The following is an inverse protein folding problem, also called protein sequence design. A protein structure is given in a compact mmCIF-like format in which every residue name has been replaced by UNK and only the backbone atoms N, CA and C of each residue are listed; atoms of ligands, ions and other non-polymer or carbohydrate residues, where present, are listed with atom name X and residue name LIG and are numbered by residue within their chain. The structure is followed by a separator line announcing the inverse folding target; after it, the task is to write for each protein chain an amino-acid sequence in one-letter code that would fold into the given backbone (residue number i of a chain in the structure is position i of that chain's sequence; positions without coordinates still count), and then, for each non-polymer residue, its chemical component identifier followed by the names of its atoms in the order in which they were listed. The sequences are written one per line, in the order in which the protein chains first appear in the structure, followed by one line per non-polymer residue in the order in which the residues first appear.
data_IF_071499376836
#
_entry.id   IF_071499376836
#
_cell.length_a   1.000
_cell.length_b   1.000
_cell.length_c   1.000
_cell.angle_alpha   90.00
_cell.angle_beta   90.00
_cell.angle_gamma   90.00
#
_symmetry.space_group_name_H-M   'P 1'
#
loop_
_entity.id
_entity.type
_entity.pdbx_description
1 polymer ?
#
# COMPACT_ATOMS: atom_id res chain seq x y z
N UNK A 1 7.20 6.15 17.00
CA UNK A 1 8.34 5.16 17.21
C UNK A 1 7.75 4.01 18.04
N UNK A 2 5.92 3.63 17.86
CA UNK A 2 5.45 2.98 18.94
C UNK A 2 4.46 1.93 17.36
N UNK A 3 4.52 2.25 16.10
CA UNK A 3 3.90 1.55 14.95
C UNK A 3 4.69 0.42 14.67
N UNK A 4 6.36 0.60 14.60
CA UNK A 4 6.97 -0.29 13.60
C UNK A 4 7.07 -1.99 14.36
N UNK A 5 6.90 -2.00 15.18
CA UNK A 5 7.07 -3.06 16.13
C UNK A 5 6.06 -4.10 15.89
N UNK A 6 4.77 -3.90 15.54
CA UNK A 6 3.52 -5.04 15.68
C UNK A 6 3.76 -5.39 14.04
N UNK A 7 4.47 -5.06 13.09
CA UNK A 7 4.14 -5.63 11.61
C UNK A 7 5.40 -6.40 11.51
N UNK A 8 6.42 -6.45 12.14
CA UNK A 8 7.84 -7.07 11.86
C UNK A 8 7.47 -8.48 13.36
N UNK A 9 6.49 -8.26 14.38
CA UNK A 9 5.93 -9.34 14.75
C UNK A 9 5.27 -10.44 14.38
N UNK A 10 4.32 -10.03 13.67
CA UNK A 10 3.43 -10.98 12.84
C UNK A 10 4.16 -11.66 11.55
N UNK A 11 5.07 -11.38 10.98
CA UNK A 11 5.72 -11.77 10.31
C UNK A 11 6.85 -13.08 10.75
N UNK A 12 7.34 -12.24 11.73
CA UNK A 12 7.95 -13.78 12.64
C UNK A 12 6.79 -15.15 13.10
N UNK A 13 5.65 -14.84 13.35
CA UNK A 13 4.49 -15.55 13.69
C UNK A 13 4.11 -16.59 12.74
N UNK A 14 3.96 -15.53 11.59
CA UNK A 14 3.63 -16.77 10.11
C UNK A 14 4.46 -17.00 10.08
N UNK A 15 6.08 -16.59 9.69
CA UNK A 15 7.16 -17.85 9.57
C UNK A 15 7.63 -19.03 10.14
N UNK A 16 6.70 -19.02 11.60
CA UNK A 16 6.83 -19.91 12.38
C UNK A 16 5.86 -20.92 12.54
N UNK A 17 4.47 -20.56 12.36
CA UNK A 17 3.77 -21.08 11.91
C UNK A 17 3.83 -21.94 10.35
N UNK A 18 4.10 -21.42 9.38
CA UNK A 18 4.44 -22.04 8.18
C UNK A 18 5.65 -22.69 7.19
N UNK A 19 6.86 -22.82 8.51
CA UNK A 19 7.98 -23.99 8.21
C UNK A 19 8.20 -24.56 9.19
N UNK A 20 7.20 -24.78 10.24
CA UNK A 20 7.23 -25.93 10.98
C UNK A 20 6.20 -26.77 11.28
N UNK A 21 5.87 -27.47 10.49
CA UNK A 21 4.12 -28.22 10.72
C UNK A 21 5.17 -29.55 11.77
N UNK A 22 4.43 -29.82 12.96
CA UNK A 22 4.11 -30.72 14.21
C UNK A 22 4.32 -32.05 12.71
N UNK A 23 5.50 -32.93 13.11
CA UNK A 23 5.16 -34.53 12.24
C UNK A 23 3.94 -35.13 12.78
N UNK A 24 2.71 -35.16 11.83
CA UNK A 24 2.49 -36.73 12.01
C UNK A 24 1.81 -36.40 10.83
N UNK A 25 2.12 -37.49 9.87
CA UNK A 25 1.88 -37.85 8.60
C UNK A 25 0.26 -38.30 8.33
N UNK A 26 -0.08 -37.39 7.31
CA UNK A 26 -1.43 -38.56 6.62
C UNK A 26 -1.16 -37.25 5.47
N UNK A 27 -1.66 -38.60 4.43
CA UNK A 27 -2.03 -38.38 2.63
C UNK A 27 -2.85 -37.28 2.35
N UNK A 28 -3.31 -36.51 1.61
CA UNK A 28 -4.96 -36.44 1.15
C UNK A 28 -4.34 -34.81 0.81
N UNK A 29 -4.20 -34.47 -0.65
CA UNK A 29 -4.93 -33.36 -1.51
C UNK A 29 -5.67 -32.07 -1.18
N UNK A 30 -4.80 -30.79 -1.27
CA UNK A 30 -5.22 -29.33 -0.90
C UNK A 30 -5.73 -29.17 -2.64
N UNK A 31 -6.98 -28.99 -2.99
CA UNK A 31 -7.89 -28.01 -3.34
C UNK A 31 -7.61 -26.34 -3.46
N UNK A 32 -6.45 -26.28 -4.14
CA UNK A 32 -6.99 -24.30 -3.58
C UNK A 32 -8.23 -24.36 -4.40
N UNK A 33 -9.03 -23.19 -3.80
CA UNK A 33 -10.30 -23.04 -4.54
C UNK A 33 -9.71 -21.39 -5.26
N UNK A 34 -9.99 -21.57 -6.29
CA UNK A 34 -9.74 -20.09 -7.73
C UNK A 34 -10.50 -19.40 -7.35
N UNK A 35 -9.61 -18.31 -6.63
CA UNK A 35 -10.17 -16.88 -6.44
C UNK A 35 -9.55 -15.66 -7.65
N UNK A 36 -10.57 -14.95 -8.27
CA UNK A 36 -10.32 -14.32 -9.91
C UNK A 36 -9.39 -13.05 -9.61
N UNK A 37 -8.50 -13.19 -10.69
CA UNK A 37 -7.66 -11.81 -10.32
C UNK A 37 -7.84 -10.76 -11.02
N UNK A 38 -8.97 -9.72 -10.43
CA UNK A 38 -9.00 -8.51 -10.49
C UNK A 38 -9.05 -7.88 -9.41
N UNK A 39 -8.03 -6.78 -9.26
CA UNK A 39 -7.42 -5.85 -8.18
C UNK A 39 -6.18 -6.25 -8.18
N UNK A 40 -4.91 -5.96 -8.77
CA UNK A 40 -4.11 -5.66 -8.15
C UNK A 40 -3.91 -4.38 -7.40
N UNK A 41 -4.36 -4.54 -5.99
CA UNK A 41 -4.28 -3.16 -5.48
C UNK A 41 -2.82 -3.61 -5.00
N UNK A 42 -1.95 -2.47 -5.02
CA UNK A 42 -0.61 -2.18 -4.14
C UNK A 42 -0.55 -2.37 -2.88
N UNK A 43 -1.55 -2.89 -2.28
CA UNK A 43 -1.41 -3.21 -0.81
C UNK A 43 -0.53 -4.05 -0.11
N UNK A 44 -0.04 -3.76 1.17
CA UNK A 44 1.38 -4.50 1.53
C UNK A 44 0.63 -6.26 1.60
N UNK A 45 -0.16 -6.58 1.71
CA UNK A 45 -0.66 -7.83 1.92
C UNK A 45 -0.36 -8.58 0.27
N UNK A 46 -0.69 -7.73 -0.44
CA UNK A 46 -0.76 -8.68 -2.05
C UNK A 46 1.29 -8.68 -1.94
N UNK A 47 1.79 -7.80 -2.37
CA UNK A 47 3.10 -7.80 -2.20
C UNK A 47 4.11 -9.07 -1.54
N UNK A 48 3.81 -8.89 0.18
CA UNK A 48 4.05 -10.13 0.77
C UNK A 48 3.28 -11.67 0.47
N UNK A 49 2.21 -11.46 0.15
CA UNK A 49 1.79 -12.55 -0.45
C UNK A 49 2.34 -13.15 -1.95
N UNK A 50 2.68 -12.04 -2.77
CA UNK A 50 3.54 -12.43 -3.63
C UNK A 50 4.62 -12.61 -4.11
N UNK A 51 5.37 -11.83 -2.98
CA UNK A 51 6.85 -12.55 -2.56
C UNK A 51 6.38 -14.20 -1.88
N UNK A 52 5.59 -14.77 -0.95
CA UNK A 52 5.60 -15.79 -0.61
C UNK A 52 5.17 -16.76 -1.65
N UNK A 53 4.20 -16.70 -2.36
CA UNK A 53 3.68 -17.76 -3.62
C UNK A 53 4.75 -17.83 -4.33
N UNK A 54 5.37 -17.06 -5.09
CA UNK A 54 6.73 -16.74 -5.98
C UNK A 54 7.77 -17.57 -4.74
N UNK A 55 7.75 -17.41 -4.23
CA UNK A 55 8.94 -18.39 -2.68
C UNK A 55 8.41 -20.02 -2.69
N UNK A 56 6.93 -20.27 -2.43
CA UNK A 56 6.74 -21.72 -2.70
C UNK A 56 6.58 -22.19 -3.91
N UNK A 57 6.16 -21.04 -5.07
CA UNK A 57 6.59 -22.02 -6.40
C UNK A 57 7.23 -22.43 -6.48
N UNK A 58 8.73 -21.38 -6.77
CA UNK A 58 10.42 -21.62 -6.94
C UNK A 58 10.48 -22.93 -6.33
N UNK A 59 10.20 -23.10 -5.20
CA UNK A 59 10.51 -24.88 -4.61
C UNK A 59 9.93 -25.66 -5.03
N UNK A 60 8.64 -25.86 -5.66
CA UNK A 60 8.26 -26.75 -6.36
C UNK A 60 8.42 -27.03 -7.52
N UNK A 61 9.48 -26.62 -8.24
CA UNK A 61 9.53 -27.16 -9.64
C UNK A 61 10.84 -27.39 -10.33
N UNK A 62 11.59 -27.38 -9.67
CA UNK A 62 13.45 -27.12 -10.58
C UNK A 62 14.27 -27.68 -9.41
N UNK A 63 14.60 -28.89 -9.66
CA UNK A 63 16.05 -29.77 -9.12
C UNK A 63 16.32 -29.95 -7.80
N UNK A 64 16.83 -30.72 -7.25
CA UNK A 64 17.01 -30.73 -5.65
C UNK A 64 17.65 -29.57 -5.23
N UNK A 65 17.22 -28.50 -4.33
CA UNK A 65 17.89 -27.40 -4.37
C UNK A 65 19.62 -27.79 -3.30
N UNK A 66 20.49 -27.37 -3.61
CA UNK A 66 21.78 -27.33 -2.75
C UNK A 66 20.87 -26.62 -1.41
N UNK A 67 21.62 -26.59 -0.43
CA UNK A 67 21.14 -25.88 0.80
C UNK A 67 21.89 -24.51 0.66
N UNK A 68 23.28 -24.22 -0.25
CA UNK A 68 23.53 -22.71 -0.46
C UNK A 68 22.27 -22.23 -1.40
N UNK A 69 21.47 -22.92 -2.36
CA UNK A 69 20.66 -21.85 -2.99
C UNK A 69 19.92 -21.57 -2.32
N UNK A 70 18.80 -21.99 -1.46
CA UNK A 70 18.00 -21.93 -0.77
C UNK A 70 18.44 -20.74 0.30
N UNK A 71 19.60 -20.76 0.58
CA UNK A 71 19.54 -19.33 1.79
C UNK A 71 20.27 -18.02 0.84
N UNK A 72 20.29 -18.36 -0.43
CA UNK A 72 20.41 -16.82 -1.41
C UNK A 72 18.97 -16.53 -1.94
N UNK A 73 18.34 -17.14 -2.11
CA UNK A 73 16.64 -17.22 -2.42
C UNK A 73 16.17 -16.30 -1.15
N UNK A 74 16.17 -17.01 -0.49
CA UNK A 74 15.86 -16.38 1.38
C UNK A 74 16.36 -14.99 1.55
N UNK A 75 17.77 -15.03 1.07
CA UNK A 75 18.25 -13.66 1.89
C UNK A 75 18.27 -12.66 0.41
N UNK A 76 17.74 -13.01 -0.95
CA UNK A 76 17.39 -11.57 -1.97
C UNK A 76 15.56 -11.60 -1.76
N UNK A 77 15.04 -12.62 -1.74
CA UNK A 77 13.95 -12.10 -0.91
C UNK A 77 13.18 -11.28 -0.03
N UNK A 78 14.46 -11.50 1.05
CA UNK A 78 14.29 -10.41 2.43
C UNK A 78 14.70 -8.67 1.89
N UNK A 79 16.26 -9.34 1.30
CA UNK A 79 16.51 -7.59 0.38
C UNK A 79 15.43 -7.11 -0.13
N UNK A 80 14.47 -8.01 -1.25
CA UNK A 80 13.35 -7.26 -1.83
C UNK A 80 12.46 -6.67 -0.89
N UNK A 81 11.86 -7.49 -0.03
CA UNK A 81 11.21 -6.68 0.98
C UNK A 81 11.67 -5.89 1.46
N UNK A 82 13.06 -5.45 1.90
CA UNK A 82 13.43 -4.42 2.91
C UNK A 82 13.49 -3.11 1.79
N UNK A 83 13.28 -3.32 0.85
CA UNK A 83 13.56 -2.13 -0.45
C UNK A 83 12.71 -1.20 -0.30
N UNK A 84 11.09 -2.10 0.14
CA UNK A 84 9.80 -1.09 -0.02
C UNK A 84 9.74 -0.58 1.19
N UNK A 85 10.57 0.70 1.01
CA UNK A 85 10.19 1.84 2.48
C UNK A 85 8.71 2.52 2.13
N UNK A 86 8.15 1.86 3.48
CA UNK A 86 6.50 2.20 3.68
C UNK A 86 6.40 3.16 4.51
N UNK A 87 7.28 4.05 5.18
CA UNK A 87 7.49 5.20 6.00
C UNK A 87 7.35 6.58 5.33
N UNK A 88 6.43 7.10 5.24
CA UNK A 88 5.78 8.38 4.78
C UNK A 88 6.56 9.84 4.93
N UNK A 89 6.99 10.40 4.30
CA UNK A 89 7.73 11.57 3.55
C UNK A 89 7.32 13.07 3.68
N UNK A 90 8.27 13.79 4.14
CA UNK A 90 8.20 15.38 3.00
C UNK A 90 8.81 15.78 2.31
N UNK A 91 7.76 16.01 1.22
CA UNK A 91 8.39 16.43 -0.21
C UNK A 91 9.15 17.22 -0.44
N UNK A 92 10.19 17.64 -1.13
CA UNK A 92 10.34 18.88 -1.67
C UNK A 92 9.45 19.06 -2.08
N UNK A 93 8.90 20.79 -2.44
CA UNK A 93 7.84 21.45 -3.92
C UNK A 93 8.20 20.72 -5.44
N UNK A 94 9.39 21.10 -5.74
CA UNK A 94 9.94 20.80 -7.35
C UNK A 94 10.10 18.89 -7.34
N UNK A 95 10.26 18.41 -6.38
CA UNK A 95 10.42 16.65 -5.91
C UNK A 95 9.01 16.34 -6.74
N UNK A 96 7.99 17.04 -5.65
CA UNK A 96 6.36 16.67 -5.56
C UNK A 96 5.85 16.75 -7.00
N UNK A 97 6.15 18.08 -7.85
CA UNK A 97 5.68 18.82 -9.21
C UNK A 97 6.64 17.36 -10.30
N UNK A 98 7.27 16.67 -9.98
CA UNK A 98 7.85 16.21 -10.97
C UNK A 98 7.24 14.56 -10.88
N UNK A 99 7.27 14.05 -9.46
CA UNK A 99 5.86 12.67 -8.99
C UNK A 99 4.11 13.23 -9.82
N UNK A 100 4.16 14.45 -9.39
CA UNK A 100 3.07 14.40 -10.38
C UNK A 100 2.60 14.48 -11.86
N UNK A 101 3.32 15.00 -11.73
CA UNK A 101 3.58 15.49 -13.82
C UNK A 101 3.88 13.69 -14.39
N UNK A 102 4.60 13.39 -13.59
CA UNK A 102 5.43 12.09 -14.22
C UNK A 102 3.54 11.08 -13.94
N UNK A 103 2.86 10.80 -13.21
CA UNK A 103 1.51 10.52 -12.84
C UNK A 103 0.26 10.87 -14.09
N UNK A 104 1.06 12.19 -14.71
CA UNK A 104 -0.53 12.64 -15.34
C UNK A 104 -0.90 13.60 -14.96
N UNK A 105 -0.32 14.36 -13.84
CA UNK A 105 -1.70 15.45 -13.06
C UNK A 105 -1.79 16.74 -13.81
N UNK A 106 -0.81 16.81 -14.58
CA UNK A 106 -0.45 18.12 -16.11
C UNK A 106 -1.58 18.02 -16.46
N UNK A 107 -2.87 19.11 -16.58
CA UNK A 107 -4.05 18.96 -17.66
C UNK A 107 -4.86 18.22 -17.42
N UNK A 108 -4.92 17.29 -16.07
CA UNK A 108 -6.15 16.37 -16.06
C UNK A 108 -6.90 17.39 -15.26
N UNK A 109 -8.17 16.87 -15.81
CA UNK A 109 -9.59 17.29 -16.08
C UNK A 109 -9.60 19.42 -15.90
N UNK A 110 -8.68 19.47 -17.14
CA UNK A 110 -8.30 21.01 -17.03
C UNK A 110 -7.36 21.97 -16.18
N UNK A 111 -6.97 21.12 -14.95
CA UNK A 111 -6.03 21.43 -13.71
C UNK A 111 -4.79 21.38 -13.98
N UNK A 112 -3.90 22.70 -14.32
CA UNK A 112 -3.09 22.70 -14.11
C UNK A 112 -1.75 22.10 -13.07
N UNK A 113 -0.55 21.54 -13.44
CA UNK A 113 0.32 21.44 -12.21
C UNK A 113 0.61 21.44 -10.99
N UNK A 114 0.55 23.24 -11.28
CA UNK A 114 0.83 24.01 -9.23
C UNK A 114 -0.57 24.00 -8.90
N UNK A 115 -1.36 23.68 -9.70
CA UNK A 115 -3.00 23.75 -9.08
C UNK A 115 -3.16 22.67 -7.83
N UNK A 116 -2.55 21.53 -8.29
CA UNK A 116 -2.44 20.43 -8.11
C UNK A 116 -1.07 20.25 -6.68
N UNK A 117 -0.12 20.87 -7.22
CA UNK A 117 1.19 21.47 -6.05
C UNK A 117 0.69 22.29 -4.83
N UNK A 118 -0.14 23.27 -5.15
CA UNK A 118 -0.94 24.24 -4.02
C UNK A 118 -1.46 23.36 -3.14
N UNK A 119 -2.55 22.38 -3.82
CA UNK A 119 -3.44 21.47 -3.00
C UNK A 119 -2.36 20.98 -1.93
N UNK A 120 -1.64 20.17 -2.10
CA UNK A 120 -0.71 19.19 -1.68
C UNK A 120 0.45 20.04 -0.31
N UNK A 121 0.96 21.19 -0.74
CA UNK A 121 0.83 22.56 0.45
C UNK A 121 -0.29 22.93 1.47
N UNK A 122 -1.30 23.44 0.97
CA UNK A 122 -2.15 23.86 2.02
C UNK A 122 -2.92 22.58 2.68
N UNK A 123 -3.21 21.38 2.17
CA UNK A 123 -3.33 20.22 2.83
C UNK A 123 -2.61 19.43 3.75
N UNK A 124 -1.31 19.31 3.30
CA UNK A 124 -0.48 18.77 4.06
C UNK A 124 1.28 19.17 4.26
N UNK A 125 1.22 20.44 4.08
CA UNK A 125 2.55 20.54 3.73
C UNK A 125 3.67 20.10 2.92
N UNK A 126 3.06 18.75 2.26
CA UNK A 126 3.94 18.00 1.19
C UNK A 126 4.19 16.85 2.32
N UNK A 127 3.88 16.91 3.58
CA UNK A 127 4.11 15.65 4.31
C UNK A 127 2.83 13.99 3.71
N UNK A 128 3.54 13.20 3.48
CA UNK A 128 2.55 12.23 3.17
C UNK A 128 1.97 10.99 4.10
N UNK A 129 2.17 11.68 5.35
CA UNK A 129 2.60 10.93 6.55
C UNK A 129 1.62 11.46 7.60
N UNK A 130 0.83 12.82 7.29
CA UNK A 130 -0.04 13.08 7.51
C UNK A 130 -1.33 12.71 7.94
N UNK A 131 -1.84 12.79 9.39
CA UNK A 131 -3.27 12.13 9.87
C UNK A 131 -3.91 13.41 10.46
N UNK A 132 -4.77 13.91 9.97
CA UNK A 132 -5.74 15.39 10.90
C UNK A 132 -7.07 14.19 11.67
N UNK A 133 -7.80 15.18 12.33
CA UNK A 133 -8.60 13.69 13.52
C UNK A 133 -9.96 15.18 13.18
N UNK A 134 -11.23 14.81 12.75
CA UNK A 134 -12.23 15.50 12.33
C UNK A 134 -13.06 15.58 13.53
N UNK A 135 -13.88 16.73 13.59
CA UNK A 135 -14.81 16.51 15.06
C UNK A 135 -15.77 15.18 14.76
N UNK A 136 -16.32 14.93 13.51
CA UNK A 136 -17.10 13.71 13.09
C UNK A 136 -16.09 12.20 13.88
N UNK A 137 -15.18 12.73 14.00
CA UNK A 137 -14.50 10.80 14.52
C UNK A 137 -13.84 10.19 13.04
N UNK A 138 -14.01 10.98 11.89
CA UNK A 138 -13.53 10.68 10.23
C UNK A 138 -12.12 11.17 10.73
N UNK A 139 -11.26 11.26 9.59
CA UNK A 139 -9.64 10.76 9.85
C UNK A 139 -9.32 11.50 8.07
N UNK A 140 -8.66 12.71 8.24
CA UNK A 140 -7.86 13.28 6.82
C UNK A 140 -6.17 12.87 6.33
N UNK A 141 -6.15 11.85 5.45
CA UNK A 141 -5.18 11.15 5.41
C UNK A 141 -4.50 11.53 4.29
N UNK A 142 -2.74 11.52 4.27
CA UNK A 142 -1.95 11.51 3.32
C UNK A 142 -1.54 12.65 2.84
N UNK A 143 -1.09 12.81 1.75
CA UNK A 143 -0.41 14.10 0.90
C UNK A 143 -1.49 14.53 0.50
N UNK A 144 -2.52 14.65 0.43
CA UNK A 144 -3.95 15.10 0.16
C UNK A 144 -5.05 15.18 0.49
N UNK A 145 -4.89 15.01 1.94
CA UNK A 145 -5.55 14.75 3.47
C UNK A 145 -6.93 14.10 2.96
N UNK A 146 -7.32 12.63 2.13
CA UNK A 146 -8.45 12.16 2.11
C UNK A 146 -9.08 11.84 2.68
N UNK A 147 -10.17 11.84 2.95
CA UNK A 147 -11.04 12.07 4.63
C UNK A 147 -11.93 10.35 4.43
N UNK A 148 -11.39 9.84 5.60
CA UNK A 148 -12.09 8.54 5.67
C UNK A 148 -13.65 7.92 5.47
N UNK A 149 -14.20 8.94 5.85
CA UNK A 149 -15.46 9.19 5.72
C UNK A 149 -16.09 8.90 4.95
N UNK A 150 -15.55 9.25 3.35
CA UNK A 150 -16.30 8.59 2.14
C UNK A 150 -15.41 8.26 1.32
N UNK A 151 -13.89 8.20 1.37
CA UNK A 151 -12.91 7.88 0.04
C UNK A 151 -12.32 6.62 0.71
N UNK A 152 -11.68 6.28 1.81
CA UNK A 152 -10.66 5.35 2.18
C UNK A 152 -11.77 4.87 3.61
N UNK A 153 -11.39 3.33 3.83
CA UNK A 153 -11.75 2.71 4.78
C UNK A 153 -10.65 2.65 6.01
N UNK A 154 -11.46 2.96 6.88
CA UNK A 154 -10.52 3.42 8.51
C UNK A 154 -10.98 1.71 9.74
N UNK A 155 -11.75 1.47 9.22
CA UNK A 155 -12.52 0.17 10.15
C UNK A 155 -13.25 0.83 11.70
N UNK A 156 -13.49 2.11 11.11
CA UNK A 156 -14.35 2.76 12.83
C UNK A 156 -16.03 3.18 11.70
N UNK A 157 -15.97 3.01 10.77
CA UNK A 157 -17.13 3.67 9.84
C UNK A 157 -17.41 2.63 8.91
N UNK A 158 -18.68 2.09 9.41
CA UNK A 158 -19.47 1.39 8.17
C UNK A 158 -20.05 1.55 6.65
N UNK A 159 -19.51 2.80 6.29
CA UNK A 159 -19.54 3.74 5.01
C UNK A 159 -18.49 3.94 4.57
N UNK A 160 -19.03 4.58 2.98
CA UNK A 160 -18.27 4.07 1.82
C UNK A 160 -16.98 4.55 1.89
N UNK A 161 -16.18 3.84 0.80
CA UNK A 161 -14.93 3.63 0.80
C UNK A 161 -14.78 3.82 -0.96
N UNK A 162 -14.78 4.49 -1.30
CA UNK A 162 -14.91 4.75 -2.43
C UNK A 162 -14.05 4.79 -3.57
N UNK A 163 -12.51 5.22 -3.20
CA UNK A 163 -11.61 4.60 -3.90
C UNK A 163 -11.00 3.03 -3.56
N UNK A 164 -11.69 2.41 -3.08
CA UNK A 164 -11.68 0.95 -2.58
C UNK A 164 -10.28 0.67 -1.95
N UNK A 165 -9.40 1.30 -1.33
CA UNK A 165 -8.37 1.13 -0.59
C UNK A 165 -8.62 1.12 1.44
N UNK A 166 -7.66 1.32 1.75
CA UNK A 166 -7.29 1.55 3.54
C UNK A 166 -6.98 2.58 3.59
N UNK A 167 -7.64 3.81 4.23
CA UNK A 167 -6.36 4.76 4.47
C UNK A 167 -5.02 4.77 5.03
N UNK A 168 -4.59 3.24 5.37
CA UNK A 168 -2.98 3.34 5.75
C UNK A 168 -2.48 3.40 4.73
N UNK A 169 -3.26 3.08 3.17
CA UNK A 169 -2.28 3.14 2.33
C UNK A 169 -2.20 4.32 1.73
N UNK A 170 -2.44 5.50 2.08
CA UNK A 170 -1.95 7.01 1.58
C UNK A 170 -0.78 7.46 2.95
N UNK A 171 -0.44 6.65 4.06
CA UNK A 171 0.23 7.16 4.64
C UNK A 171 1.64 6.58 4.54
N UNK A 172 2.10 6.49 3.09
CA UNK A 172 3.73 6.18 2.46
C UNK A 172 4.49 6.98 2.02
N UNK A 173 5.35 6.24 1.87
CA UNK A 173 6.80 7.51 0.78
C UNK A 173 6.00 7.66 -0.76
N UNK A 174 5.10 6.37 -1.30
CA UNK A 174 4.83 6.11 -2.83
C UNK A 174 3.53 6.60 -2.44
N UNK A 175 3.43 7.64 -2.90
CA UNK A 175 1.80 8.77 -2.84
C UNK A 175 0.92 8.33 -4.54
N UNK A 176 1.26 7.55 -5.12
CA UNK A 176 0.22 6.56 -6.29
C UNK A 176 -0.82 6.10 -5.76
N UNK A 177 -0.90 5.71 -4.51
CA UNK A 177 -2.38 5.02 -4.50
C UNK A 177 -2.75 6.91 -3.61
N UNK A 178 -2.93 7.83 -3.62
CA UNK A 178 -2.96 9.27 -3.25
C UNK A 178 -3.34 9.80 -4.35
N UNK A 179 -2.40 9.74 -5.31
CA UNK A 179 -3.06 10.13 -6.54
C UNK A 179 -3.84 9.90 -7.66
N UNK A 180 -4.03 8.43 -7.24
CA UNK A 180 -5.53 7.50 -7.51
C UNK A 180 -6.77 7.96 -7.37
N UNK A 181 -6.72 8.07 -6.08
CA UNK A 181 -7.90 8.23 -5.22
C UNK A 181 -8.40 9.90 -5.44
N UNK A 182 -7.19 11.15 -5.14
CA UNK A 182 -7.38 12.64 -5.78
C UNK A 182 -7.63 12.41 -7.12
N UNK A 183 -7.68 11.63 -7.97
CA UNK A 183 -7.69 11.54 -9.59
C UNK A 183 -9.40 11.38 -9.51
N UNK A 184 -9.70 10.96 -8.75
CA UNK A 184 -11.20 9.86 -8.85
C UNK A 184 -12.16 11.10 -7.95
N UNK A 185 -11.58 11.70 -7.13
CA UNK A 185 -11.94 12.72 -6.68
C UNK A 185 -12.44 14.11 -7.19
N UNK A 186 -11.24 14.62 -7.91
CA UNK A 186 -11.77 15.29 -8.88
C UNK A 186 -12.47 15.23 -10.24
N UNK A 187 -12.72 13.88 -10.46
CA UNK A 187 -13.49 13.97 -11.80
C UNK A 187 -15.14 14.32 -10.85
N UNK A 188 -15.66 14.12 -9.73
CA UNK A 188 -16.59 14.86 -9.43
C UNK A 188 -17.02 16.17 -9.73
N UNK A 189 -18.34 16.57 -9.52
CA UNK A 189 -18.80 17.62 -9.95
C UNK A 189 -18.00 19.04 -9.83
N UNK A 190 -18.08 18.83 -8.15
CA UNK A 190 -17.02 20.01 -7.79
C UNK A 190 -15.40 20.15 -8.15
N UNK A 191 -15.15 18.75 -9.06
CA UNK A 191 -13.22 19.14 -9.16
C UNK A 191 -12.45 18.83 -7.76
N UNK A 192 -11.30 20.07 -8.22
CA UNK A 192 -10.34 20.25 -6.91
C UNK A 192 -11.27 21.24 -5.90
N UNK A 193 -12.43 21.89 -6.14
CA UNK A 193 -13.09 22.24 -5.10
C UNK A 193 -14.26 21.57 -4.06
N UNK A 194 -13.78 20.31 -4.14
CA UNK A 194 -13.89 18.99 -2.76
C UNK A 194 -13.50 19.24 -1.94
N UNK A 195 -12.24 19.75 -1.78
CA UNK A 195 -11.14 20.33 -0.88
C UNK A 195 -11.76 21.62 -0.32
#
# INVERSE_FOLDING_TARGET
LKHQNKTCTLFIYLFNYIYMPPFSGDSGRLTIFGIQPSVLSNSLHSIVYACLLLSGIFTSQLLPPTILGMKYLLLLSLLICLSFSVVGKIFGRCELARVLKKAGLEGYRGYNLADWVCLAFYESHFDSALVDHEADGSTSNGIFQINSHIWCEDYKHSKPNICQMHCSDLLTSNINDDIVCAMRIAQGPRGLGSW
#
